data_IF_518188121975
#
_entry.id   IF_518188121975
#
_cell.length_a   1.000
_cell.length_b   1.000
_cell.length_c   1.000
_cell.angle_alpha   90.00
_cell.angle_beta   90.00
_cell.angle_gamma   90.00
#
_symmetry.space_group_name_H-M   'P 1'
#
loop_
_entity.id
_entity.type
_entity.pdbx_description
1 polymer ?
#
# COMPACT_ATOMS: atom_id res chain seq x y z
N UNK A 1 -12.25 11.48 -51.55
CA UNK A 1 -12.71 10.02 -50.71
C UNK A 1 -12.45 10.60 -49.23
N UNK A 2 -13.33 10.47 -48.22
CA UNK A 2 -13.41 10.14 -46.84
C UNK A 2 -12.50 10.92 -46.14
N UNK A 3 -12.92 11.92 -45.33
CA UNK A 3 -13.47 12.12 -44.31
C UNK A 3 -12.31 12.02 -42.91
N UNK A 4 -11.80 13.14 -42.44
CA UNK A 4 -11.48 13.24 -41.19
C UNK A 4 -11.89 12.99 -40.00
N UNK A 5 -10.87 12.20 -39.53
CA UNK A 5 -11.70 11.51 -38.28
C UNK A 5 -11.45 12.38 -37.21
N UNK A 6 -12.16 13.15 -36.57
CA UNK A 6 -12.42 13.65 -35.34
C UNK A 6 -13.05 13.11 -34.57
N UNK A 7 -12.33 12.38 -33.29
CA UNK A 7 -12.72 11.78 -31.99
C UNK A 7 -12.03 12.68 -31.12
N UNK A 8 -12.95 13.74 -30.49
CA UNK A 8 -12.75 14.83 -29.28
C UNK A 8 -13.78 14.13 -28.34
N UNK A 9 -12.95 13.49 -27.16
CA UNK A 9 -13.44 12.48 -26.24
C UNK A 9 -13.94 14.41 -25.15
N UNK A 10 -15.39 14.09 -24.96
CA UNK A 10 -15.99 15.54 -24.25
C UNK A 10 -16.31 15.25 -23.03
N UNK A 11 -14.89 15.49 -21.83
CA UNK A 11 -15.62 14.99 -20.87
C UNK A 11 -16.28 15.98 -20.29
N UNK A 12 -17.79 16.02 -19.95
CA UNK A 12 -18.57 17.14 -19.30
C UNK A 12 -18.44 17.04 -17.91
N UNK A 13 -17.72 17.64 -17.50
CA UNK A 13 -17.51 17.61 -15.77
C UNK A 13 -18.64 18.98 -15.58
N UNK A 14 -20.08 17.97 -14.61
CA UNK A 14 -20.75 18.74 -13.95
C UNK A 14 -20.54 19.18 -12.84
N UNK A 15 -20.54 20.72 -12.28
CA UNK A 15 -19.76 21.43 -11.25
C UNK A 15 -21.05 20.35 -10.09
N UNK A 16 -20.47 20.21 -9.12
CA UNK A 16 -21.36 19.67 -8.13
C UNK A 16 -20.42 19.83 -6.99
N UNK A 17 -20.19 20.90 -5.75
CA UNK A 17 -19.88 20.43 -4.15
C UNK A 17 -20.54 19.06 -3.65
N UNK A 18 -20.00 18.02 -3.92
CA UNK A 18 -20.90 17.35 -2.74
C UNK A 18 -19.55 17.07 -1.67
N UNK A 19 -20.34 17.31 -0.38
CA UNK A 19 -19.77 17.37 0.87
C UNK A 19 -19.22 16.05 1.53
N UNK A 20 -18.31 16.53 1.80
CA UNK A 20 -17.63 14.63 2.78
C UNK A 20 -18.42 14.78 3.77
N UNK A 21 -18.51 13.39 3.81
CA UNK A 21 -19.60 13.03 4.99
C UNK A 21 -18.53 12.98 6.34
N UNK A 22 -19.04 13.48 7.37
CA UNK A 22 -18.20 13.39 8.35
C UNK A 22 -19.12 12.16 9.32
N UNK A 23 -18.79 11.01 9.84
CA UNK A 23 -19.24 10.15 10.43
C UNK A 23 -17.92 10.04 11.71
N UNK A 24 -19.23 10.14 12.80
CA UNK A 24 -18.39 10.26 14.44
C UNK A 24 -19.27 9.45 15.15
N UNK A 25 -18.26 8.69 15.90
CA UNK A 25 -18.63 7.43 17.28
C UNK A 25 -19.49 6.31 16.71
N UNK A 26 -19.01 5.18 17.13
CA UNK A 26 -19.84 3.99 17.98
C UNK A 26 -18.47 3.18 18.59
N UNK A 27 -18.09 3.19 19.60
CA UNK A 27 -18.15 2.28 20.15
C UNK A 27 -18.57 1.25 20.53
N UNK A 28 -18.33 0.07 20.35
CA UNK A 28 -18.44 -1.35 20.79
C UNK A 28 -17.46 -2.43 20.82
N UNK A 29 -17.33 -3.03 22.02
CA UNK A 29 -16.33 -3.81 22.74
C UNK A 29 -16.43 -4.87 21.95
N UNK A 30 -15.45 -5.93 21.77
CA UNK A 30 -15.19 -7.46 21.97
C UNK A 30 -16.33 -8.41 21.77
N UNK A 31 -16.29 -9.58 20.69
CA UNK A 31 -16.19 -10.89 21.44
C UNK A 31 -15.99 -11.40 20.08
N UNK A 32 -15.02 -12.39 20.32
CA UNK A 32 -14.90 -13.63 19.59
C UNK A 32 -15.56 -14.02 17.87
N UNK A 33 -13.97 -14.50 17.26
CA UNK A 33 -14.46 -15.69 15.91
C UNK A 33 -14.66 -16.74 16.57
N UNK A 34 -15.95 -17.06 15.83
CA UNK A 34 -16.64 -17.71 15.75
C UNK A 34 -15.58 -19.30 15.57
N UNK A 35 -15.34 -20.03 16.41
CA UNK A 35 -14.81 -21.14 16.66
C UNK A 35 -15.70 -22.72 16.35
N UNK A 36 -15.89 -23.20 15.44
CA UNK A 36 -16.60 -24.00 15.14
C UNK A 36 -16.01 -25.23 15.46
N UNK A 37 -16.24 -25.91 16.63
CA UNK A 37 -15.55 -27.27 17.22
C UNK A 37 -15.30 -28.10 16.28
N UNK A 38 -13.94 -28.49 15.93
CA UNK A 38 -13.44 -29.64 15.52
C UNK A 38 -12.23 -29.77 15.94
N UNK A 39 -12.52 -30.81 16.98
CA UNK A 39 -11.48 -31.46 17.75
C UNK A 39 -10.71 -32.63 16.81
N UNK A 40 -9.81 -32.37 16.01
CA UNK A 40 -8.85 -33.24 15.40
C UNK A 40 -7.49 -32.39 15.15
N UNK A 41 -6.73 -32.24 15.95
CA UNK A 41 -4.97 -32.40 15.92
C UNK A 41 -4.72 -31.36 14.78
N UNK A 42 -4.64 -30.29 15.76
CA UNK A 42 -3.83 -29.17 15.01
C UNK A 42 -2.35 -29.97 14.96
N UNK A 43 -2.34 -29.93 13.54
CA UNK A 43 -0.43 -30.72 13.05
C UNK A 43 0.56 -29.86 13.99
N UNK A 44 1.64 -30.27 14.35
CA UNK A 44 2.28 -29.99 15.16
C UNK A 44 3.44 -29.12 14.67
N UNK A 45 3.52 -28.81 12.76
CA UNK A 45 3.86 -27.74 12.17
C UNK A 45 3.34 -26.48 12.57
N UNK A 46 1.97 -26.47 13.33
CA UNK A 46 1.53 -24.77 13.77
C UNK A 46 2.31 -23.95 14.83
N UNK A 47 3.32 -24.97 15.43
CA UNK A 47 4.17 -24.61 16.76
C UNK A 47 5.17 -23.79 16.60
N UNK A 48 5.23 -22.73 16.00
CA UNK A 48 6.43 -21.42 15.53
C UNK A 48 6.37 -20.95 16.61
N UNK A 49 7.59 -21.89 17.88
CA UNK A 49 7.54 -20.97 18.41
C UNK A 49 9.24 -20.77 18.31
N UNK A 50 9.43 -20.07 17.57
CA UNK A 50 11.25 -19.76 16.63
C UNK A 50 11.25 -17.80 17.05
N UNK A 51 11.56 -17.75 18.28
CA UNK A 51 12.23 -16.61 19.07
C UNK A 51 12.72 -15.67 17.66
N UNK A 52 11.52 -14.34 17.60
CA UNK A 52 12.18 -13.69 15.79
C UNK A 52 11.61 -11.92 16.71
N UNK A 53 12.52 -11.01 17.52
CA UNK A 53 12.09 -9.85 18.03
C UNK A 53 13.34 -9.19 17.32
N UNK A 54 14.18 -9.77 16.45
CA UNK A 54 15.12 -9.08 15.70
C UNK A 54 14.42 -8.96 14.14
N UNK A 55 13.89 -10.02 14.04
CA UNK A 55 13.50 -10.23 12.26
C UNK A 55 12.08 -9.51 12.28
N UNK A 56 11.37 -9.51 13.51
CA UNK A 56 10.09 -8.91 13.24
C UNK A 56 10.13 -7.65 12.83
N UNK A 57 11.33 -6.53 13.48
CA UNK A 57 11.63 -5.30 13.07
C UNK A 57 11.68 -4.99 11.65
N UNK A 58 12.25 -6.05 11.03
CA UNK A 58 12.77 -5.97 9.89
C UNK A 58 11.62 -5.90 8.94
N UNK A 59 10.73 -7.10 9.39
CA UNK A 59 9.56 -7.60 8.79
C UNK A 59 8.37 -5.82 8.73
N UNK A 60 8.23 -5.47 10.10
CA UNK A 60 7.23 -4.78 10.00
C UNK A 60 7.85 -2.86 8.97
N UNK A 61 9.18 -2.80 9.03
CA UNK A 61 9.98 -1.62 7.86
C UNK A 61 9.51 -2.34 6.67
N UNK A 62 9.79 -3.29 6.10
CA UNK A 62 9.38 -3.61 5.01
C UNK A 62 7.65 -3.84 4.52
N UNK A 63 7.02 -3.75 5.72
CA UNK A 63 5.50 -3.96 5.47
C UNK A 63 5.05 -2.29 5.14
N UNK A 64 5.67 -1.78 5.39
CA UNK A 64 5.81 0.24 5.62
C UNK A 64 5.91 0.60 4.23
N UNK A 65 6.73 -0.03 3.22
CA UNK A 65 7.08 -0.02 1.90
C UNK A 65 6.71 -0.82 1.00
N UNK A 66 6.38 -1.51 1.44
CA UNK A 66 4.84 -2.58 0.78
C UNK A 66 3.99 -2.31 0.40
N UNK A 67 3.03 -1.34 1.40
CA UNK A 67 2.21 -0.19 1.96
C UNK A 67 2.24 1.01 0.98
N UNK A 68 3.73 1.43 0.79
CA UNK A 68 3.81 2.20 -0.37
C UNK A 68 3.73 1.58 -1.68
N UNK A 69 3.96 0.66 -1.80
CA UNK A 69 4.24 0.37 -3.08
C UNK A 69 2.68 0.16 -3.64
N UNK A 70 1.78 0.07 -2.93
CA UNK A 70 0.43 -0.91 -3.81
C UNK A 70 -0.69 0.41 -3.40
N UNK A 71 0.32 2.17 -3.31
CA UNK A 71 -0.45 3.26 -2.56
C UNK A 71 -0.21 3.46 -4.60
N UNK A 72 -1.30 3.96 -5.49
CA UNK A 72 -1.41 4.37 -6.65
C UNK A 72 -0.93 5.54 -6.74
N UNK A 73 -1.77 6.58 -5.41
CA UNK A 73 -1.79 7.91 -5.50
C UNK A 73 -0.28 8.24 -6.02
N UNK A 74 1.24 7.68 -5.56
CA UNK A 74 2.29 8.08 -6.04
C UNK A 74 2.79 7.55 -7.10
N UNK A 75 2.41 7.44 -7.96
CA UNK A 75 2.53 6.82 -9.26
C UNK A 75 2.65 5.36 -9.28
N UNK A 76 3.29 5.57 -10.48
CA UNK A 76 3.96 3.48 -11.18
C UNK A 76 5.07 3.37 -10.11
N UNK A 77 5.23 2.23 -10.20
CA UNK A 77 6.43 1.49 -9.25
C UNK A 77 7.44 0.45 -10.73
N UNK A 78 7.39 1.03 -11.81
CA UNK A 78 7.60 -0.41 -12.43
C UNK A 78 9.04 0.99 -12.64
N UNK A 79 10.00 -0.10 -13.03
CA UNK A 79 11.27 0.52 -13.99
C UNK A 79 11.79 1.56 -12.77
N UNK A 80 11.34 1.86 -11.84
CA UNK A 80 12.37 2.82 -10.47
C UNK A 80 12.49 1.79 -9.40
N UNK A 81 13.55 2.35 -8.83
CA UNK A 81 13.44 2.33 -7.04
C UNK A 81 12.45 3.11 -6.44
N UNK A 82 12.68 2.83 -5.12
CA UNK A 82 11.38 2.93 -3.99
C UNK A 82 11.60 4.41 -3.42
N UNK A 83 13.14 4.25 -3.65
CA UNK A 83 13.57 5.89 -3.52
C UNK A 83 13.11 6.84 -4.52
N UNK A 84 13.69 6.57 -5.75
CA UNK A 84 13.10 7.37 -6.89
C UNK A 84 11.55 8.26 -7.09
N UNK A 85 10.45 6.98 -6.72
CA UNK A 85 9.50 7.07 -6.66
C UNK A 85 8.90 7.72 -5.83
N UNK A 86 9.35 7.97 -4.31
CA UNK A 86 9.53 8.82 -3.26
C UNK A 86 9.51 9.76 -3.76
N UNK A 87 10.61 10.36 -4.26
CA UNK A 87 11.16 11.49 -4.93
C UNK A 87 10.19 12.42 -5.78
N UNK A 88 10.10 11.54 -6.89
CA UNK A 88 8.76 12.02 -8.13
C UNK A 88 7.48 12.37 -7.37
N UNK A 89 7.38 11.72 -6.12
CA UNK A 89 5.82 12.11 -5.44
C UNK A 89 6.09 13.03 -4.92
N UNK A 90 7.06 13.45 -4.39
CA UNK A 90 7.52 14.71 -3.62
C UNK A 90 7.37 16.12 -4.56
N UNK A 91 8.24 15.98 -5.82
CA UNK A 91 7.96 16.52 -6.42
C UNK A 91 6.64 17.07 -7.29
N UNK A 92 5.92 16.11 -7.16
CA UNK A 92 4.44 16.25 -7.84
C UNK A 92 3.50 16.92 -6.63
N UNK A 93 4.12 17.02 -5.07
CA UNK A 93 3.35 17.93 -4.63
C UNK A 93 2.29 16.85 -3.98
N UNK A 94 2.71 15.43 -4.31
CA UNK A 94 1.58 14.61 -3.50
C UNK A 94 2.10 14.24 -1.52
N UNK A 95 2.94 14.97 -1.22
CA UNK A 95 3.10 14.46 0.24
C UNK A 95 3.19 13.12 0.66
N UNK A 96 4.23 12.59 0.10
CA UNK A 96 4.24 11.07 0.25
C UNK A 96 4.78 10.74 1.68
N UNK A 97 4.77 9.56 2.41
CA UNK A 97 5.46 9.86 4.10
C UNK A 97 6.59 9.86 4.12
N UNK A 98 7.24 10.98 5.31
CA UNK A 98 8.70 10.72 5.67
C UNK A 98 9.23 9.44 5.86
N UNK A 99 8.01 8.68 6.89
CA UNK A 99 8.78 7.38 7.32
C UNK A 99 9.92 7.00 6.07
N UNK A 100 8.99 6.76 5.34
CA UNK A 100 9.30 5.77 4.01
C UNK A 100 11.05 6.28 3.01
N UNK A 101 10.67 7.63 3.18
CA UNK A 101 12.39 8.40 3.19
C UNK A 101 13.19 7.51 4.06
N UNK A 102 12.90 7.76 5.05
CA UNK A 102 13.79 7.73 6.45
C UNK A 102 14.17 6.30 6.12
N UNK A 103 13.32 5.42 6.16
CA UNK A 103 13.43 3.76 5.90
C UNK A 103 14.68 3.68 4.96
N UNK A 104 14.08 3.59 3.95
CA UNK A 104 15.21 3.85 2.45
C UNK A 104 16.40 4.20 2.66
N UNK A 105 16.57 5.94 3.42
CA UNK A 105 17.81 6.16 3.70
C UNK A 105 19.12 5.49 5.04
N UNK A 106 18.23 4.39 5.55
CA UNK A 106 19.11 4.00 6.52
C UNK A 106 19.62 2.55 5.79
N UNK A 107 19.19 2.55 5.01
CA UNK A 107 19.40 0.95 4.17
C UNK A 107 18.64 -0.36 4.66
N UNK A 108 17.76 -0.16 5.51
CA UNK A 108 17.33 -1.11 6.61
C UNK A 108 16.06 -2.05 5.82
N UNK A 109 16.08 -1.70 4.50
CA UNK A 109 15.01 -2.73 3.54
C UNK A 109 15.24 -2.65 2.09
N UNK A 110 14.51 -3.51 1.70
CA UNK A 110 14.63 -2.95 -0.49
C UNK A 110 14.66 -1.87 -0.08
N UNK A 111 15.47 -1.53 -1.92
CA UNK A 111 15.37 -0.17 -2.22
C UNK A 111 14.40 -0.48 -3.29
N UNK A 112 14.07 -1.97 -3.81
CA UNK A 112 13.73 -1.93 -5.17
C UNK A 112 11.44 -2.46 -4.49
N UNK A 113 10.42 -1.93 -5.83
CA UNK A 113 9.46 -1.74 -5.26
C UNK A 113 8.94 -2.92 -6.02
N UNK A 114 7.90 -3.81 -4.93
CA UNK A 114 7.40 -4.64 -4.89
C UNK A 114 7.11 -5.63 -6.61
N UNK A 115 6.71 -4.47 -7.58
CA UNK A 115 6.26 -4.97 -8.67
C UNK A 115 7.71 -4.81 -9.85
N UNK A 116 8.48 -4.49 -9.16
CA UNK A 116 10.16 -4.33 -10.20
C UNK A 116 10.16 -6.09 -11.12
N UNK A 117 10.11 -6.44 -12.43
CA UNK A 117 10.97 -7.31 -13.33
C UNK A 117 9.48 -8.29 -13.00
N UNK A 118 8.16 -8.09 -12.77
CA UNK A 118 6.83 -8.79 -12.71
C UNK A 118 6.32 -8.52 -14.20
N UNK A 119 6.51 -7.97 -14.68
CA UNK A 119 5.60 -7.57 -16.47
C UNK A 119 5.90 -8.45 -17.31
#
# INVERSE_FOLDING_TARGET
MASQMKGFFREKKKLGVSKYPKSSNKTAKTKHSGTCGADVVQPPALVGHGSFDLQDEYDDKEEVLRQFDMNMAYGPCIGMSRLERWNRAKVLGLHPPELVENLLKANVASSECLWNGRV
#
